data_IF_743548216904
#
_entry.id   IF_743548216904
#
_cell.length_a   1.000
_cell.length_b   1.000
_cell.length_c   1.000
_cell.angle_alpha   90.00
_cell.angle_beta   90.00
_cell.angle_gamma   90.00
#
_symmetry.space_group_name_H-M   'P 1'
#
loop_
_entity.id
_entity.type
_entity.pdbx_description
1 polymer ?
#
# COMPACT_ATOMS: atom_id res chain seq x y z
N UNK A 1 14.38 7.08 -0.09
CA UNK A 1 14.07 6.07 0.38
C UNK A 1 12.22 6.35 0.79
N UNK A 2 12.39 7.34 1.98
CA UNK A 2 11.51 7.78 2.36
C UNK A 2 10.15 8.82 2.10
N UNK A 3 11.07 9.82 1.39
CA UNK A 3 10.01 10.10 0.14
C UNK A 3 9.38 9.33 -0.73
N UNK A 4 10.09 8.80 -1.10
CA UNK A 4 9.55 8.11 -3.07
C UNK A 4 8.69 6.36 -1.91
N UNK A 5 8.73 6.08 -0.80
CA UNK A 5 7.36 5.28 0.03
C UNK A 5 6.57 6.36 0.17
N UNK A 6 6.57 7.58 0.95
CA UNK A 6 5.66 8.39 0.97
C UNK A 6 4.88 8.59 -0.06
N UNK A 7 5.64 9.07 -1.31
CA UNK A 7 4.87 9.25 -2.43
C UNK A 7 4.47 8.21 -3.24
N UNK A 8 4.84 7.10 -3.05
CA UNK A 8 3.65 5.74 -3.47
C UNK A 8 2.61 5.60 -2.86
N UNK A 9 3.02 5.58 -1.42
CA UNK A 9 1.89 5.38 -0.78
C UNK A 9 0.53 6.41 -1.16
N UNK A 10 1.64 7.92 -1.30
CA UNK A 10 0.08 8.65 -1.53
C UNK A 10 -0.15 9.00 -2.95
N UNK A 11 0.43 8.34 -3.74
CA UNK A 11 -0.32 8.19 -5.17
C UNK A 11 -0.97 6.68 -5.38
N UNK A 12 -0.99 5.96 -4.49
CA UNK A 12 -1.80 4.55 -4.14
C UNK A 12 -3.47 4.93 -3.56
N UNK A 13 -3.12 6.15 -2.52
CA UNK A 13 -4.20 6.47 -1.56
C UNK A 13 -5.12 7.92 -2.35
N UNK A 14 -5.04 8.65 -3.08
CA UNK A 14 -5.21 9.85 -3.25
C UNK A 14 -6.97 9.22 -3.74
N UNK A 15 -7.49 10.29 -3.26
CA UNK A 15 -9.07 10.36 -3.58
C UNK A 15 -10.07 9.54 -4.49
N UNK A 16 -9.69 9.84 -5.56
CA UNK A 16 -9.85 9.09 -6.95
C UNK A 16 -9.73 8.29 -7.31
N UNK A 17 -8.33 7.42 -6.90
CA UNK A 17 -7.66 6.20 -7.02
C UNK A 17 -8.68 5.54 -5.80
N UNK A 18 -8.56 5.87 -4.66
CA UNK A 18 -9.23 5.41 -3.62
C UNK A 18 -10.51 4.95 -4.32
N UNK A 19 -11.70 5.55 -4.51
CA UNK A 19 -13.12 5.33 -5.41
C UNK A 19 -12.95 4.34 -6.24
N UNK A 20 -11.47 4.22 -7.92
CA UNK A 20 -11.49 3.62 -8.51
C UNK A 20 -11.44 2.39 -8.04
N UNK A 21 -9.83 1.88 -6.61
CA UNK A 21 -10.07 0.75 -6.31
C UNK A 21 -11.12 -0.21 -5.41
N UNK A 22 -11.60 0.51 -5.08
CA UNK A 22 -13.05 0.07 -4.21
C UNK A 22 -13.93 -0.60 -5.30
N UNK A 23 -13.63 0.28 -6.83
CA UNK A 23 -14.83 -0.53 -7.20
C UNK A 23 -14.70 -1.78 -8.06
N UNK A 24 -12.95 -1.52 -8.62
CA UNK A 24 -12.32 -2.27 -8.85
C UNK A 24 -11.97 -3.65 -8.62
N UNK A 25 -12.44 -3.50 -6.55
CA UNK A 25 -12.19 -4.67 -5.93
C UNK A 25 -13.68 -5.41 -5.50
N UNK A 26 -14.97 -4.18 -5.52
CA UNK A 26 -16.11 -4.97 -5.55
C UNK A 26 -16.59 -5.65 -6.67
N UNK A 27 -16.12 -5.24 -8.24
CA UNK A 27 -16.40 -5.78 -9.08
C UNK A 27 -15.56 -6.79 -9.03
N UNK A 28 -14.59 -7.07 -8.51
CA UNK A 28 -13.35 -8.74 -8.51
C UNK A 28 -14.08 -9.72 -7.57
N UNK A 29 -15.59 -9.34 -6.83
CA UNK A 29 -15.88 -10.32 -5.83
C UNK A 29 -17.17 -11.48 -7.01
N UNK A 30 -17.29 -10.57 -8.16
CA UNK A 30 -18.08 -10.99 -9.53
C UNK A 30 -17.57 -12.09 -10.56
N UNK A 31 -16.14 -11.36 -11.02
CA UNK A 31 -15.75 -11.24 -11.81
C UNK A 31 -14.43 -11.93 -12.18
N UNK A 32 -13.96 -13.12 -12.04
CA UNK A 32 -12.90 -13.56 -12.63
C UNK A 32 -11.78 -13.09 -13.12
N UNK A 33 -12.16 -12.51 -13.93
CA UNK A 33 -10.86 -12.12 -15.10
C UNK A 33 -10.26 -10.06 -14.21
N UNK A 34 -11.17 -9.42 -13.79
CA UNK A 34 -11.53 -8.41 -13.09
C UNK A 34 -10.31 -9.04 -11.58
N UNK A 35 -10.84 -10.01 -11.17
CA UNK A 35 -9.84 -10.75 -9.60
C UNK A 35 -8.35 -11.28 -10.17
N UNK A 36 -8.38 -11.76 -11.10
CA UNK A 36 -6.69 -11.64 -11.49
C UNK A 36 -6.00 -9.81 -11.74
N UNK A 37 -6.61 -9.12 -12.77
CA UNK A 37 -6.52 -7.66 -12.87
C UNK A 37 -6.12 -7.31 -11.62
N UNK A 38 -6.60 -7.52 -10.57
CA UNK A 38 -6.40 -6.87 -9.20
C UNK A 38 -5.40 -7.39 -8.76
N UNK A 39 -5.13 -9.18 -8.83
CA UNK A 39 -3.87 -9.47 -7.99
C UNK A 39 -2.95 -9.25 -8.48
N UNK A 40 -2.92 -8.90 -10.01
CA UNK A 40 -1.60 -8.31 -10.73
C UNK A 40 -1.45 -6.76 -10.48
N UNK A 41 -1.93 -6.18 -10.05
CA UNK A 41 -1.58 -4.75 -9.67
C UNK A 41 -1.47 -4.84 -8.15
N UNK A 42 -1.82 -5.82 -7.43
CA UNK A 42 -1.36 -5.87 -6.12
C UNK A 42 0.21 -6.18 -5.51
N UNK A 43 0.51 -7.63 -6.77
CA UNK A 43 2.39 -8.16 -6.96
C UNK A 43 3.17 -6.65 -7.51
N UNK A 44 2.61 -5.76 -8.19
CA UNK A 44 3.60 -4.35 -8.70
C UNK A 44 3.55 -3.93 -7.23
N UNK A 45 2.36 -3.62 -6.85
CA UNK A 45 2.48 -3.06 -5.43
C UNK A 45 3.89 -3.60 -5.19
N UNK A 46 3.48 -4.17 -4.32
CA UNK A 46 4.57 -4.90 -3.41
C UNK A 46 5.84 -5.29 -3.40
N UNK A 47 5.99 -5.55 -5.01
CA UNK A 47 7.46 -5.72 -5.64
C UNK A 47 7.99 -4.02 -5.30
N UNK A 48 7.30 -3.18 -5.76
CA UNK A 48 7.77 -1.60 -5.88
C UNK A 48 8.10 -1.46 -4.43
N UNK A 49 7.17 -1.62 -3.54
CA UNK A 49 7.41 -1.41 -2.00
C UNK A 49 8.39 -2.06 -1.43
N UNK A 50 8.75 -3.67 -1.56
CA UNK A 50 9.91 -4.15 -1.36
C UNK A 50 11.47 -4.29 -1.61
N UNK A 51 11.14 -3.40 -3.26
CA UNK A 51 12.46 -2.52 -3.60
C UNK A 51 12.65 -1.45 -2.98
N UNK A 52 11.82 -0.27 -2.33
CA UNK A 52 11.97 0.98 -1.59
C UNK A 52 12.79 0.28 -0.13
N UNK A 53 12.32 -0.90 0.64
CA UNK A 53 12.88 -1.63 1.79
C UNK A 53 14.57 -1.70 1.65
N UNK A 54 15.13 -2.88 -0.01
CA UNK A 54 16.37 -2.87 -0.31
C UNK A 54 16.79 -1.75 -0.77
N UNK A 55 16.63 -0.65 -1.44
CA UNK A 55 17.23 0.80 -1.58
C UNK A 55 17.22 1.35 -0.12
N UNK A 56 16.76 1.33 0.91
CA UNK A 56 16.74 1.66 2.11
C UNK A 56 17.92 0.96 2.94
N UNK A 57 18.59 -0.06 2.75
CA UNK A 57 19.19 -0.84 3.17
C UNK A 57 19.66 -2.16 3.65
N UNK A 58 17.59 -2.35 4.24
CA UNK A 58 17.02 -3.92 4.87
C UNK A 58 17.74 -4.82 3.72
N UNK A 59 18.17 -5.72 4.44
CA UNK A 59 18.35 -7.03 3.70
C UNK A 59 16.86 -8.27 3.14
N UNK A 60 17.03 -8.71 2.43
CA UNK A 60 16.39 -9.43 1.44
C UNK A 60 15.10 -9.64 2.08
N UNK A 61 15.34 -10.47 3.48
CA UNK A 61 14.11 -11.24 3.99
C UNK A 61 13.25 -10.18 5.15
N UNK A 62 14.02 -9.01 5.73
CA UNK A 62 13.73 -8.11 6.30
C UNK A 62 12.77 -6.99 4.96
N UNK A 63 13.38 -6.71 3.91
CA UNK A 63 12.33 -6.16 3.32
C UNK A 63 11.40 -6.74 2.75
N UNK A 64 11.44 -7.81 2.16
CA UNK A 64 10.41 -8.95 2.64
C UNK A 64 8.78 -8.73 3.33
N UNK A 65 9.34 -8.46 4.95
CA UNK A 65 8.41 -8.64 5.74
C UNK A 65 8.13 -7.70 5.83
N UNK A 66 8.82 -6.54 5.26
CA UNK A 66 8.31 -5.11 5.91
C UNK A 66 8.04 -4.29 4.64
N UNK A 67 7.80 -5.02 3.56
CA UNK A 67 6.88 -4.77 2.30
C UNK A 67 5.37 -5.66 2.22
N UNK A 68 5.48 -6.64 2.88
CA UNK A 68 4.26 -7.43 3.18
C UNK A 68 3.27 -6.69 4.64
N UNK A 69 4.11 -6.46 5.64
CA UNK A 69 3.14 -5.24 6.51
C UNK A 69 2.86 -4.18 6.26
N UNK A 70 3.64 -3.54 5.34
CA UNK A 70 3.28 -1.93 4.58
C UNK A 70 1.63 -2.18 3.72
N UNK A 71 1.81 -3.44 2.99
CA UNK A 71 0.67 -3.44 1.88
C UNK A 71 -0.58 -4.08 2.78
N UNK A 72 -0.16 -5.27 3.86
CA UNK A 72 -1.34 -5.21 4.74
C UNK A 72 -2.10 -3.88 5.26
N UNK A 73 -0.99 -3.38 6.08
CA UNK A 73 -1.41 -1.93 6.18
C UNK A 73 -2.40 -1.39 5.46
N UNK A 74 -1.66 -0.78 4.70
CA UNK A 74 -2.36 -0.56 3.68
C UNK A 74 -3.71 -0.39 2.87
N UNK A 75 -3.81 -1.87 2.59
CA UNK A 75 -5.24 -2.66 2.86
C UNK A 75 -6.26 -2.07 3.85
N UNK A 76 -5.38 -2.10 5.41
CA UNK A 76 -6.09 -1.62 6.50
C UNK A 76 -6.66 -0.37 5.97
N UNK A 77 -6.16 0.39 6.15
CA UNK A 77 -6.18 1.78 6.28
C UNK A 77 -7.23 2.41 4.75
N UNK A 78 -7.33 1.59 3.79
CA UNK A 78 -8.10 1.58 2.90
C UNK A 78 -9.40 1.03 3.06
N UNK A 79 -9.39 -0.51 3.96
CA UNK A 79 -10.64 -0.70 3.90
C UNK A 79 -11.86 -1.02 5.29
N UNK A 80 -10.44 -0.55 6.38
CA UNK A 80 -11.73 0.34 7.46
C UNK A 80 -11.98 1.14 7.69
N UNK A 81 -11.49 2.11 6.55
CA UNK A 81 -11.79 3.27 6.77
C UNK A 81 -13.32 3.59 5.93
N UNK A 82 -14.38 3.57 6.33
CA UNK A 82 -15.21 3.38 5.74
C UNK A 82 -15.69 5.08 4.96
N UNK A 83 -14.65 6.04 4.87
CA UNK A 83 -14.15 7.32 4.15
C UNK A 83 -13.02 7.45 3.49
N UNK A 84 -12.83 8.31 2.54
CA UNK A 84 -11.75 8.86 2.21
C UNK A 84 -10.96 9.02 3.38
N UNK A 85 -9.39 9.43 2.63
CA UNK A 85 -7.96 9.32 3.84
C UNK A 85 -8.41 10.94 4.35
N UNK A 86 -8.43 11.21 5.45
CA UNK A 86 -8.45 12.53 6.57
C UNK A 86 -7.02 12.54 7.05
N UNK A 87 -6.59 13.76 7.81
CA UNK A 87 -5.69 14.18 7.83
C UNK A 87 -4.94 13.46 9.11
N UNK A 88 -5.64 13.03 9.61
CA UNK A 88 -5.16 11.73 11.07
C UNK A 88 -5.12 10.49 10.35
N UNK A 89 -5.41 10.32 9.44
CA UNK A 89 -5.31 9.16 8.46
C UNK A 89 -3.68 8.96 7.83
N UNK A 90 -3.27 10.29 7.12
CA UNK A 90 -1.78 10.97 6.54
C UNK A 90 -0.91 10.43 7.96
N UNK A 91 -1.56 11.27 9.28
CA UNK A 91 -0.66 11.42 9.55
C UNK A 91 0.35 10.09 10.99
N UNK A 92 -0.92 9.30 10.60
CA UNK A 92 -0.63 7.87 10.61
C UNK A 92 -0.23 6.86 10.47
N UNK A 93 -0.19 7.45 8.95
CA UNK A 93 0.65 6.82 7.97
C UNK A 93 1.89 7.25 7.53
N UNK A 94 2.22 8.76 8.09
CA UNK A 94 3.64 8.61 8.27
C UNK A 94 4.55 8.17 9.43
N UNK A 95 3.72 8.21 10.55
CA UNK A 95 4.32 7.11 11.64
C UNK A 95 4.52 6.06 11.40
N UNK A 96 3.27 5.49 10.73
CA UNK A 96 3.87 3.70 11.01
C UNK A 96 5.15 3.80 9.56
N UNK A 97 4.97 4.70 8.76
CA UNK A 97 6.70 4.46 7.95
C UNK A 97 7.43 4.71 8.78
N UNK A 98 7.92 5.96 9.79
CA UNK A 98 8.93 5.96 10.43
C UNK A 98 9.50 4.48 11.39
N UNK A 99 7.65 4.16 11.63
CA UNK A 99 8.31 2.76 12.30
C UNK A 99 9.61 1.76 11.64
N UNK A 100 8.35 1.76 10.53
CA UNK A 100 9.30 1.01 9.05
C UNK A 100 10.28 1.13 8.52
N UNK A 101 10.89 1.93 8.84
CA UNK A 101 11.89 2.77 8.81
C UNK A 101 13.28 2.26 9.89
N UNK A 102 13.05 2.38 10.91
CA UNK A 102 14.10 1.81 12.14
C UNK A 102 14.49 0.71 11.97
N UNK A 103 15.59 0.82 12.45
CA UNK A 103 16.81 -0.52 12.57
C UNK A 103 16.24 -1.66 13.51
#
# INVERSE_FOLDING_TARGET
>A
PRERLAQMMASLLGERQWTLERAMREWARTDPVVAESVRAADHRVLAAVRQAFLDAGFESDDAEMRANATFAAGIGFLHLSGAPPNARSTEQRERFLDLMLTD
#
